data_IF_689141583394
#
_entry.id   IF_689141583394
#
_cell.length_a   1.000
_cell.length_b   1.000
_cell.length_c   1.000
_cell.angle_alpha   90.00
_cell.angle_beta   90.00
_cell.angle_gamma   90.00
#
_symmetry.space_group_name_H-M   'P 1'
#
loop_
_entity.id
_entity.type
_entity.pdbx_description
1 polymer ?
#
# COMPACT_ATOMS: atom_id res chain seq x y z
N UNK A 1 1.71 12.16 -11.50
CA UNK A 1 1.90 11.94 -10.34
C UNK A 1 3.11 11.86 -9.68
N UNK A 2 3.61 12.28 -8.39
CA UNK A 2 5.00 11.65 -7.86
C UNK A 2 4.85 11.59 -6.48
N UNK A 3 5.87 10.59 -5.88
CA UNK A 3 6.12 10.38 -4.38
C UNK A 3 7.41 11.25 -4.08
N UNK A 4 7.57 11.57 -2.80
CA UNK A 4 8.71 12.61 -2.23
C UNK A 4 9.35 11.29 -1.29
N UNK A 5 10.28 10.67 -1.42
CA UNK A 5 10.81 10.27 -0.44
C UNK A 5 11.63 10.24 0.53
N UNK A 6 11.58 9.66 2.02
CA UNK A 6 12.39 10.54 3.12
C UNK A 6 13.69 10.80 3.29
N UNK A 7 14.27 10.63 2.07
CA UNK A 7 15.34 11.63 1.78
C UNK A 7 15.57 12.76 1.01
N UNK A 8 13.95 13.26 0.19
CA UNK A 8 13.33 14.90 -0.19
C UNK A 8 13.73 14.42 -1.85
N UNK A 9 13.91 13.05 -2.03
CA UNK A 9 14.13 12.65 -3.61
C UNK A 9 12.38 13.04 -4.36
N UNK A 10 12.05 12.99 -5.65
CA UNK A 10 11.34 12.93 -6.14
C UNK A 10 11.12 11.46 -6.77
N UNK A 11 10.30 10.58 -6.87
CA UNK A 11 9.83 9.66 -7.58
C UNK A 11 8.86 9.75 -8.41
N UNK A 12 8.31 9.20 -9.47
CA UNK A 12 7.17 8.49 -10.52
C UNK A 12 6.52 7.92 -9.08
N UNK A 13 5.38 7.82 -8.97
CA UNK A 13 4.90 6.72 -8.81
C UNK A 13 4.58 5.64 -9.78
N UNK A 14 5.13 4.36 -9.23
CA UNK A 14 4.25 3.06 -10.44
C UNK A 14 3.55 2.13 -9.62
N UNK A 15 2.64 1.48 -9.85
CA UNK A 15 1.68 0.61 -9.19
C UNK A 15 2.75 -0.38 -8.85
N UNK A 16 3.59 -1.26 -9.70
CA UNK A 16 4.28 -2.39 -9.63
C UNK A 16 5.50 -1.80 -8.26
N UNK A 17 5.78 -1.11 -7.66
CA UNK A 17 6.69 -0.51 -6.54
C UNK A 17 5.91 -0.65 -5.77
N UNK A 18 4.30 -0.12 -5.24
CA UNK A 18 3.56 -0.31 -4.30
C UNK A 18 2.89 -1.96 -4.05
N UNK A 19 2.50 -2.58 -4.78
CA UNK A 19 2.46 -3.89 -5.04
C UNK A 19 3.35 -4.54 -4.91
N UNK A 20 4.93 -4.19 -4.75
CA UNK A 20 5.69 -5.18 -4.81
C UNK A 20 6.17 -4.79 -2.89
N UNK A 21 5.96 -3.53 -2.77
CA UNK A 21 5.97 -3.30 -1.16
C UNK A 21 5.16 -3.87 -0.29
N UNK A 22 3.91 -3.95 -0.82
CA UNK A 22 2.75 -4.73 0.13
C UNK A 22 3.02 -6.02 0.38
N UNK A 23 3.12 -6.92 -0.97
CA UNK A 23 3.66 -8.23 -1.06
C UNK A 23 4.91 -8.08 0.09
N UNK A 24 5.55 -7.50 0.26
CA UNK A 24 6.46 -7.84 1.34
C UNK A 24 6.13 -7.73 2.71
N UNK A 25 5.41 -6.57 2.92
CA UNK A 25 4.56 -6.43 3.98
C UNK A 25 3.78 -7.65 4.71
N UNK A 26 2.88 -8.35 3.49
CA UNK A 26 1.93 -9.16 3.52
C UNK A 26 2.79 -10.88 3.64
N UNK A 27 4.04 -10.60 4.03
CA UNK A 27 5.02 -12.13 3.77
C UNK A 27 4.56 -13.01 5.15
N UNK A 28 3.73 -14.43 4.58
CA UNK A 28 3.57 -15.12 5.64
C UNK A 28 2.18 -14.67 5.89
N UNK A 29 1.62 -13.93 5.27
CA UNK A 29 -0.25 -13.73 5.40
C UNK A 29 -0.71 -15.01 4.15
N UNK A 30 -1.61 -15.44 4.08
CA UNK A 30 -2.39 -16.64 3.51
C UNK A 30 -3.06 -15.38 1.92
N UNK A 31 -2.17 -15.44 1.10
CA UNK A 31 -2.28 -14.99 -0.86
C UNK A 31 -3.79 -15.07 -1.02
N UNK A 32 -4.78 -16.52 -0.41
CA UNK A 32 -5.95 -17.01 -0.84
C UNK A 32 -7.11 -15.62 -0.09
N UNK A 33 -6.13 -14.43 1.02
CA UNK A 33 -7.58 -14.54 1.80
C UNK A 33 -6.76 -12.52 1.91
N UNK A 34 -5.48 -12.49 1.73
CA UNK A 34 -5.13 -11.05 1.55
C UNK A 34 -4.59 -10.57 0.61
N UNK A 35 -5.02 -10.02 -0.77
CA UNK A 35 -4.53 -9.95 -1.63
C UNK A 35 -4.20 -8.22 -1.89
N UNK A 36 -2.71 -8.59 -2.03
CA UNK A 36 -1.73 -6.96 -1.97
C UNK A 36 -2.12 -6.44 -3.24
N UNK A 37 -2.64 -7.02 -4.02
CA UNK A 37 -3.25 -6.04 -5.52
C UNK A 37 -4.48 -5.24 -5.21
N UNK A 38 -5.54 -6.04 -4.11
CA UNK A 38 -6.70 -5.40 -4.20
C UNK A 38 -6.52 -4.04 -3.39
N UNK A 39 -5.46 -4.30 -2.50
CA UNK A 39 -4.96 -3.20 -1.34
C UNK A 39 -4.01 -1.75 -1.99
N UNK A 40 -3.41 -2.58 -3.27
CA UNK A 40 -2.45 -1.84 -3.95
C UNK A 40 -3.31 -1.12 -4.78
N UNK A 41 -4.62 -1.32 -5.81
CA UNK A 41 -5.56 -0.62 -6.24
C UNK A 41 -6.43 0.45 -5.41
N UNK A 42 -6.78 0.27 -3.89
CA UNK A 42 -7.26 1.02 -3.20
C UNK A 42 -6.46 2.24 -2.92
N UNK A 43 -4.78 1.74 -2.38
CA UNK A 43 -4.39 2.75 -2.32
C UNK A 43 -3.91 3.53 -2.98
N UNK A 44 -3.87 3.22 -4.17
CA UNK A 44 -3.59 4.25 -5.82
C UNK A 44 -4.53 5.18 -5.77
N UNK A 45 -5.82 4.71 -5.77
CA UNK A 45 -6.95 5.34 -6.26
C UNK A 45 -7.47 6.81 -4.93
N UNK A 46 -6.61 6.58 -3.49
CA UNK A 46 -6.10 7.33 -2.32
C UNK A 46 -5.24 8.78 -2.72
N UNK A 47 -3.96 8.21 -3.52
CA UNK A 47 -3.00 9.15 -3.49
C UNK A 47 -3.06 10.13 -4.33
N UNK A 48 -2.54 11.08 -3.85
CA UNK A 48 -2.45 12.24 -4.28
C UNK A 48 -0.85 12.71 -4.58
N UNK A 49 -0.79 13.89 -5.87
CA UNK A 49 0.90 14.05 -5.97
C UNK A 49 1.59 14.66 -5.22
N UNK A 50 2.68 14.46 -4.72
CA UNK A 50 3.75 14.87 -3.97
C UNK A 50 3.06 14.22 -2.82
N UNK A 51 2.76 13.26 -2.25
CA UNK A 51 2.62 12.29 -1.01
C UNK A 51 3.80 11.78 -0.60
N UNK A 52 3.92 12.07 0.63
CA UNK A 52 5.61 11.09 1.14
C UNK A 52 5.27 9.80 1.32
N UNK A 53 6.49 9.09 0.88
CA UNK A 53 7.15 7.56 0.96
C UNK A 53 6.40 7.01 2.50
N UNK A 54 6.14 8.18 3.76
CA UNK A 54 5.73 7.58 5.43
C UNK A 54 4.31 7.84 4.93
N UNK A 55 3.22 8.95 4.53
CA UNK A 55 1.78 8.68 4.62
C UNK A 55 1.43 7.69 3.39
N UNK A 56 2.01 7.51 2.25
CA UNK A 56 1.60 6.56 1.24
C UNK A 56 1.90 5.00 2.29
N UNK A 57 2.75 4.64 3.35
CA UNK A 57 3.01 3.08 4.01
C UNK A 57 1.34 3.39 4.95
N UNK A 58 1.42 4.67 5.59
CA UNK A 58 -0.03 5.10 6.23
C UNK A 58 -0.74 4.54 5.65
N UNK A 59 -1.41 5.08 4.90
CA UNK A 59 -2.43 5.30 4.14
C UNK A 59 -2.74 3.57 3.64
N UNK A 60 -1.51 2.98 3.41
CA UNK A 60 -1.77 1.54 2.80
C UNK A 60 -2.11 0.75 4.42
N UNK A 61 -1.13 1.36 5.57
CA UNK A 61 -1.99 0.42 6.81
C UNK A 61 -3.12 0.49 7.14
N UNK A 62 -3.56 1.69 6.79
CA UNK A 62 -5.54 2.22 6.82
C UNK A 62 -6.13 1.39 5.95
N UNK A 63 -5.63 1.33 4.49
CA UNK A 63 -6.09 0.34 3.82
C UNK A 63 -6.61 -1.17 3.93
N UNK A 64 -5.23 -1.60 4.66
CA UNK A 64 -5.42 -2.99 4.88
C UNK A 64 -6.54 -3.26 6.21
N UNK A 65 -6.09 -2.21 7.54
CA UNK A 65 -6.99 -2.61 8.11
C UNK A 65 -8.39 -2.39 8.30
N UNK A 66 -9.10 -1.73 7.06
CA UNK A 66 -10.22 -1.13 6.70
C UNK A 66 -10.57 -2.82 5.88
N UNK A 67 -9.92 -3.48 5.21
CA UNK A 67 -10.30 -4.68 4.41
C UNK A 67 -10.57 -5.81 5.63
N UNK A 68 -9.70 -5.60 7.11
CA UNK A 68 -9.93 -6.86 8.18
C UNK A 68 -11.45 -7.52 7.95
N UNK A 69 -12.40 -6.17 7.76
CA UNK A 69 -13.70 -6.40 7.49
C UNK A 69 -14.57 -7.23 6.73
N UNK A 70 -13.54 -7.41 5.77
CA UNK A 70 -13.96 -8.94 4.60
C UNK A 70 -13.18 -9.61 5.29
N UNK A 71 -12.38 -9.98 5.75
CA UNK A 71 -11.76 -11.46 6.26
C UNK A 71 -10.22 -10.58 7.23
N UNK A 72 -10.32 -11.07 8.73
CA UNK A 72 -9.13 -11.16 9.49
C UNK A 72 -7.96 -11.00 9.35
N UNK A 73 -7.34 -11.94 8.22
CA UNK A 73 -6.48 -11.61 7.31
C UNK A 73 -5.44 -10.72 6.95
N UNK A 74 -6.12 -9.56 7.02
CA UNK A 74 -6.33 -8.03 6.49
C UNK A 74 -5.37 -7.06 7.66
N UNK A 75 -5.44 -7.95 9.20
CA UNK A 75 -4.98 -6.87 9.88
C UNK A 75 -3.89 -7.53 10.86
N UNK A 76 -3.22 -8.77 10.45
CA UNK A 76 -2.48 -9.59 10.94
C UNK A 76 -0.98 -8.94 10.38
#
# INVERSE_FOLDING_TARGET
MYVIKRDGRKEAVHFDKITARLKKLSYGLSEKHCDPVRVAQKVCAGVYSGVTTSQLDELAAETAAAMTTNHPDYAS
#
